data_IF_321954388325
#
_entry.id   IF_321954388325
#
_cell.length_a   1.000
_cell.length_b   1.000
_cell.length_c   1.000
_cell.angle_alpha   90.00
_cell.angle_beta   90.00
_cell.angle_gamma   90.00
#
_symmetry.space_group_name_H-M   'P 1'
#
loop_
_entity.id
_entity.type
_entity.pdbx_description
1 polymer ?
#
# COMPACT_ATOMS: atom_id res chain seq x y z
N UNK A 1 -19.02 -12.58 4.46
CA UNK A 1 -19.07 -13.75 3.46
C UNK A 1 -19.44 -13.73 2.53
N UNK A 2 -19.47 -13.63 1.30
CA UNK A 2 -20.52 -13.28 0.27
C UNK A 2 -19.86 -12.90 -1.15
N UNK A 3 -19.40 -13.14 -2.26
CA UNK A 3 -19.16 -14.94 -2.85
C UNK A 3 -18.43 -14.67 -3.68
N UNK A 4 -17.84 -16.01 -4.04
CA UNK A 4 -16.76 -16.02 -4.83
C UNK A 4 -17.48 -16.00 -6.32
N UNK A 5 -17.25 -15.50 -7.24
CA UNK A 5 -17.22 -15.64 -8.93
C UNK A 5 -16.65 -17.02 -9.35
N UNK A 6 -17.36 -18.05 -8.99
CA UNK A 6 -17.31 -19.38 -10.01
C UNK A 6 -17.01 -19.21 -10.87
N UNK A 7 -15.66 -19.39 -11.69
CA UNK A 7 -15.55 -19.40 -12.97
C UNK A 7 -15.26 -20.87 -12.77
N UNK A 8 -16.70 -21.77 -13.44
CA UNK A 8 -16.83 -23.07 -13.90
C UNK A 8 -15.81 -23.60 -15.00
N UNK A 9 -14.74 -23.75 -15.11
CA UNK A 9 -14.02 -24.50 -15.62
C UNK A 9 -14.59 -25.90 -15.72
N UNK A 10 -15.12 -26.10 -16.51
CA UNK A 10 -15.32 -27.75 -17.05
C UNK A 10 -14.91 -28.25 -18.37
N UNK A 11 -13.67 -28.75 -18.83
CA UNK A 11 -12.98 -29.59 -19.80
C UNK A 11 -13.65 -30.97 -19.81
N UNK A 12 -14.60 -30.79 -20.45
CA UNK A 12 -14.67 -32.04 -21.16
C UNK A 12 -15.51 -32.35 -22.57
N UNK A 13 -14.48 -32.80 -23.33
CA UNK A 13 -14.27 -33.21 -24.99
C UNK A 13 -15.31 -34.12 -24.68
N UNK A 14 -16.42 -34.42 -25.63
CA UNK A 14 -17.54 -35.18 -26.08
C UNK A 14 -18.05 -35.05 -27.70
N UNK A 15 -17.78 -35.50 -28.59
CA UNK A 15 -18.81 -35.63 -29.51
C UNK A 15 -19.81 -35.45 -30.10
N UNK A 16 -20.63 -34.76 -31.15
CA UNK A 16 -21.38 -34.95 -32.08
C UNK A 16 -22.32 -35.38 -31.81
N UNK A 17 -24.13 -35.16 -32.67
CA UNK A 17 -24.21 -34.37 -33.52
C UNK A 17 -25.75 -33.59 -33.04
N UNK A 18 -25.75 -32.34 -33.71
CA UNK A 18 -27.17 -32.05 -34.07
C UNK A 18 -28.87 -32.33 -33.87
N UNK A 19 -29.24 -31.10 -33.38
CA UNK A 19 -30.67 -30.60 -32.62
C UNK A 19 -30.77 -29.37 -33.23
N UNK A 20 -32.08 -28.94 -34.11
CA UNK A 20 -32.06 -27.67 -34.41
C UNK A 20 -33.02 -26.95 -32.82
N UNK A 21 -32.85 -25.77 -32.51
CA UNK A 21 -33.44 -25.61 -31.31
C UNK A 21 -32.94 -23.97 -31.10
N UNK A 22 -33.35 -22.77 -31.93
CA UNK A 22 -33.39 -21.76 -32.02
C UNK A 22 -33.88 -20.93 -30.68
N UNK A 23 -33.87 -20.87 -29.60
CA UNK A 23 -34.05 -20.08 -28.43
C UNK A 23 -33.30 -19.53 -28.40
N UNK A 24 -33.13 -17.72 -28.80
CA UNK A 24 -32.95 -16.54 -29.20
C UNK A 24 -32.69 -16.29 -27.58
N UNK A 25 -31.75 -16.24 -26.66
CA UNK A 25 -31.98 -15.76 -25.61
C UNK A 25 -31.54 -14.39 -25.55
N UNK A 26 -32.27 -13.48 -24.92
CA UNK A 26 -31.74 -12.10 -25.35
C UNK A 26 -30.53 -11.58 -25.13
N UNK A 27 -30.06 -10.35 -25.66
CA UNK A 27 -28.53 -10.16 -25.40
C UNK A 27 -28.17 -9.04 -24.39
N UNK A 28 -29.70 -8.82 -23.41
CA UNK A 28 -29.49 -7.64 -22.45
C UNK A 28 -28.78 -8.10 -21.02
N UNK A 29 -28.93 -9.48 -20.98
CA UNK A 29 -28.79 -9.67 -19.43
C UNK A 29 -27.49 -10.00 -19.16
N UNK A 30 -26.66 -10.20 -20.00
CA UNK A 30 -24.87 -10.35 -19.82
C UNK A 30 -24.08 -8.72 -19.68
N UNK A 31 -24.81 -8.22 -20.14
CA UNK A 31 -24.00 -6.85 -20.26
C UNK A 31 -24.12 -5.57 -18.61
N UNK A 32 -25.09 -5.76 -17.74
CA UNK A 32 -25.42 -5.36 -16.53
C UNK A 32 -24.21 -6.42 -15.55
N UNK A 33 -24.30 -7.01 -15.35
CA UNK A 33 -23.68 -7.88 -14.78
C UNK A 33 -22.04 -7.54 -15.03
N UNK A 34 -21.58 -7.43 -15.50
CA UNK A 34 -19.82 -7.03 -16.07
C UNK A 34 -19.91 -5.11 -16.09
N UNK A 35 -20.61 -4.45 -16.08
CA UNK A 35 -20.22 -3.05 -15.85
C UNK A 35 -20.35 -3.03 -14.22
N UNK A 36 -21.04 -3.64 -13.08
CA UNK A 36 -21.07 -3.13 -12.17
C UNK A 36 -20.28 -3.88 -11.51
N UNK A 37 -19.04 -5.40 -12.09
CA UNK A 37 -17.72 -5.66 -11.52
C UNK A 37 -16.99 -4.84 -11.76
N UNK A 38 -17.15 -4.18 -12.77
CA UNK A 38 -15.36 -2.44 -13.36
C UNK A 38 -16.04 -1.71 -12.51
N UNK A 39 -16.86 -1.48 -12.20
CA UNK A 39 -17.00 -0.05 -11.30
C UNK A 39 -16.84 -0.08 -9.80
N UNK A 40 -16.98 -1.50 -9.23
CA UNK A 40 -16.55 -1.52 -7.75
C UNK A 40 -15.42 -2.00 -7.94
N UNK A 41 -14.23 -2.75 -9.01
CA UNK A 41 -13.14 -2.70 -8.86
C UNK A 41 -12.11 -1.22 -8.77
N UNK A 42 -12.56 -0.27 -9.97
CA UNK A 42 -12.29 1.30 -10.56
C UNK A 42 -12.32 1.95 -8.92
N UNK A 43 -13.59 1.75 -8.45
CA UNK A 43 -14.04 2.19 -7.08
C UNK A 43 -12.65 1.94 -6.14
N UNK A 44 -12.46 0.63 -5.80
CA UNK A 44 -11.47 -0.11 -4.59
C UNK A 44 -10.05 0.59 -5.38
N UNK A 45 -9.19 0.48 -6.37
CA UNK A 45 -8.41 1.50 -7.04
C UNK A 45 -7.87 3.14 -6.86
N UNK A 46 -9.33 3.81 -6.61
CA UNK A 46 -9.13 4.88 -6.36
C UNK A 46 -9.25 5.14 -5.04
N UNK A 47 -9.98 4.19 -4.01
CA UNK A 47 -9.62 4.37 -2.80
C UNK A 47 -8.37 3.88 -2.09
N UNK A 48 -7.67 2.89 -3.14
CA UNK A 48 -6.25 2.18 -2.59
C UNK A 48 -5.36 3.63 -3.00
N UNK A 49 -5.44 4.30 -3.77
CA UNK A 49 -4.36 5.47 -4.66
C UNK A 49 -4.89 6.29 -3.49
N UNK A 50 -5.54 6.97 -3.79
CA UNK A 50 -6.27 7.84 -2.42
C UNK A 50 -5.43 7.43 -0.93
N UNK A 51 -5.70 6.37 -0.26
CA UNK A 51 -4.96 5.76 0.79
C UNK A 51 -3.46 5.89 0.75
N UNK A 52 -2.48 5.16 -0.44
CA UNK A 52 -1.56 5.47 -0.97
C UNK A 52 -1.29 7.08 -0.41
N UNK A 53 -2.02 7.74 -1.13
CA UNK A 53 -1.43 9.45 -1.14
C UNK A 53 -1.39 10.15 0.28
N UNK A 54 -2.57 9.48 1.29
CA UNK A 54 -2.64 9.96 2.02
C UNK A 54 -1.66 9.26 3.17
N UNK A 55 -1.09 7.90 2.70
CA UNK A 55 0.11 7.32 3.81
C UNK A 55 1.15 8.14 3.69
N UNK A 56 1.85 8.65 2.08
CA UNK A 56 3.14 8.81 1.93
C UNK A 56 3.04 11.07 2.49
N UNK A 57 1.81 11.26 2.42
CA UNK A 57 1.28 12.88 2.94
C UNK A 57 1.31 12.75 4.44
N UNK A 58 1.42 11.97 5.42
CA UNK A 58 1.12 11.53 7.00
C UNK A 58 2.78 11.27 7.16
N UNK A 59 3.36 10.53 6.14
CA UNK A 59 5.13 9.98 6.65
C UNK A 59 5.47 11.28 6.26
N UNK A 60 5.87 12.12 5.45
CA UNK A 60 6.23 13.43 4.93
C UNK A 60 5.97 14.03 6.11
N UNK A 61 4.96 14.55 6.87
CA UNK A 61 4.41 14.98 8.05
C UNK A 61 5.40 14.50 9.20
N UNK A 62 5.02 13.49 9.89
CA UNK A 62 5.86 12.90 10.36
C UNK A 62 7.05 13.22 10.41
N UNK A 63 8.05 13.01 9.09
CA UNK A 63 9.54 13.43 9.31
C UNK A 63 9.72 14.95 9.63
N UNK A 64 8.87 15.81 9.11
CA UNK A 64 9.04 17.29 9.28
C UNK A 64 8.91 17.59 10.64
N UNK A 65 7.56 16.83 11.22
CA UNK A 65 7.66 17.13 13.29
C UNK A 65 8.48 16.88 13.68
N UNK A 66 8.84 15.48 13.54
CA UNK A 66 10.61 14.41 13.83
C UNK A 66 12.07 15.42 13.74
N UNK A 67 11.89 16.24 12.64
CA UNK A 67 13.11 17.31 12.22
C UNK A 67 13.11 18.45 13.56
N UNK A 68 11.95 18.98 13.31
CA UNK A 68 11.82 20.21 14.12
C UNK A 68 11.92 19.90 15.70
N UNK A 69 12.03 18.50 16.02
CA UNK A 69 11.51 18.05 17.46
C UNK A 69 12.92 17.81 17.61
N UNK A 70 13.64 17.23 16.76
CA UNK A 70 15.06 17.59 16.53
C UNK A 70 16.02 18.81 16.88
N UNK A 71 15.45 20.03 16.34
CA UNK A 71 15.98 20.98 16.30
C UNK A 71 15.48 21.64 17.89
N UNK A 72 14.55 21.34 18.50
CA UNK A 72 13.99 21.99 19.51
C UNK A 72 14.94 21.12 20.54
N UNK A 73 15.30 19.95 20.63
CA UNK A 73 16.29 18.89 21.37
C UNK A 73 17.36 19.52 21.61
N UNK A 74 18.04 20.10 20.13
CA UNK A 74 19.56 20.25 20.55
C UNK A 74 19.29 21.75 20.98
N UNK A 75 18.67 23.19 20.74
CA UNK A 75 18.29 24.04 22.13
C UNK A 75 18.31 23.19 23.36
N UNK A 76 17.31 22.65 23.77
CA UNK A 76 16.59 22.72 25.24
C UNK A 76 18.55 21.74 25.50
N UNK A 77 19.25 20.85 25.27
CA UNK A 77 20.55 20.70 25.38
C UNK A 77 21.31 21.61 25.75
N UNK A 78 21.84 22.17 24.61
CA UNK A 78 22.76 23.22 24.75
C UNK A 78 22.41 24.24 26.00
N UNK A 79 21.08 24.71 26.51
CA UNK A 79 20.59 25.46 27.51
C UNK A 79 21.62 24.58 28.77
N UNK A 80 20.67 23.20 28.77
CA UNK A 80 21.04 22.60 30.02
C UNK A 80 22.88 22.41 29.88
N UNK A 81 23.44 22.41 28.94
CA UNK A 81 25.11 22.51 29.21
C UNK A 81 25.22 23.45 29.47
N UNK A 82 24.92 24.20 29.32
CA UNK A 82 25.60 26.37 29.25
C UNK A 82 25.72 26.19 30.96
N UNK A 83 25.44 25.16 31.88
CA UNK A 83 25.76 25.35 33.53
C UNK A 83 27.27 24.67 34.14
N UNK A 84 27.73 25.36 35.24
CA UNK A 84 29.03 25.04 35.52
C UNK A 84 29.19 24.04 36.18
N UNK A 85 27.36 23.24 36.69
CA UNK A 85 27.17 21.93 37.22
C UNK A 85 26.17 20.98 36.49
N UNK A 86 26.62 21.48 35.41
CA UNK A 86 25.83 20.93 34.26
C UNK A 86 25.84 19.50 33.85
N UNK A 87 26.28 18.60 34.66
CA UNK A 87 27.14 17.33 33.99
C UNK A 87 26.14 16.23 33.49
N UNK A 88 25.53 16.22 34.72
CA UNK A 88 24.45 15.02 34.72
C UNK A 88 23.68 15.51 34.02
N UNK A 89 22.52 16.46 33.89
CA UNK A 89 22.01 16.82 32.84
C UNK A 89 21.87 17.40 31.26
N UNK A 90 23.29 17.96 31.46
CA UNK A 90 23.74 17.74 29.77
C UNK A 90 24.06 16.40 28.99
N UNK A 91 23.93 15.95 29.89
CA UNK A 91 24.38 13.87 29.30
C UNK A 91 23.07 13.39 29.03
N UNK A 92 22.17 13.83 30.13
CA UNK A 92 20.41 13.04 29.96
C UNK A 92 19.56 13.94 28.62
N UNK A 93 20.22 15.21 28.89
CA UNK A 93 19.81 16.37 27.31
C UNK A 93 20.46 16.18 26.03
N UNK A 94 21.47 15.63 25.87
CA UNK A 94 22.24 14.77 24.60
C UNK A 94 21.51 13.51 24.55
N UNK A 95 21.26 12.46 25.77
CA UNK A 95 20.71 11.44 24.98
C UNK A 95 19.05 11.67 24.48
N UNK A 96 18.31 12.18 24.83
CA UNK A 96 16.91 12.47 24.60
C UNK A 96 17.30 13.19 23.11
N UNK A 97 17.95 14.11 22.41
CA UNK A 97 18.91 14.10 21.59
C UNK A 97 19.10 13.39 20.38
N UNK A 98 19.26 12.03 20.87
CA UNK A 98 20.16 10.95 20.36
C UNK A 98 18.75 10.35 19.79
N UNK A 99 17.86 9.76 21.05
CA UNK A 99 16.60 9.09 20.68
C UNK A 99 15.70 9.65 19.46
N UNK A 100 15.45 10.94 19.90
CA UNK A 100 14.62 11.52 18.55
C UNK A 100 15.48 11.92 16.97
N UNK A 101 16.41 11.66 17.10
CA UNK A 101 17.50 11.47 16.17
C UNK A 101 17.36 10.60 15.34
N UNK A 102 17.65 9.19 15.83
CA UNK A 102 17.57 7.65 16.16
C UNK A 102 15.66 7.39 15.44
N UNK A 103 14.57 8.34 16.25
CA UNK A 103 13.27 7.70 15.63
C UNK A 103 13.32 8.49 14.40
N UNK A 104 13.66 9.80 13.68
CA UNK A 104 14.19 10.32 13.11
C UNK A 104 14.67 9.10 11.75
N UNK A 105 15.74 8.83 12.10
CA UNK A 105 16.47 7.99 11.03
C UNK A 105 16.05 6.74 11.04
N UNK A 106 15.19 6.26 11.30
CA UNK A 106 14.16 4.77 11.52
C UNK A 106 13.20 5.41 10.62
N UNK A 107 12.31 6.50 10.71
CA UNK A 107 11.76 6.20 10.00
C UNK A 107 11.71 6.34 8.65
N UNK A 108 13.13 7.56 8.18
CA UNK A 108 13.70 6.97 7.05
C UNK A 108 13.76 6.10 6.13
N UNK A 109 14.33 5.42 7.20
CA UNK A 109 14.98 4.27 6.45
C UNK A 109 14.19 3.53 6.26
N UNK A 110 12.25 3.31 7.10
CA UNK A 110 11.50 2.59 6.51
C UNK A 110 10.56 3.29 5.38
N UNK A 111 10.76 4.43 5.08
CA UNK A 111 10.04 5.00 3.83
C UNK A 111 11.22 4.70 2.78
N UNK A 112 12.31 4.35 3.21
CA UNK A 112 13.59 3.79 1.72
C UNK A 112 13.12 2.57 1.54
N UNK A 113 12.60 1.51 2.67
CA UNK A 113 13.01 0.24 2.53
C UNK A 113 11.60 -0.14 2.41
N UNK A 114 10.53 0.50 2.00
CA UNK A 114 8.94 0.40 2.11
C UNK A 114 8.71 0.18 0.20
N UNK A 115 8.10 -0.48 -0.26
CA UNK A 115 7.89 -1.08 -1.45
C UNK A 115 7.70 0.45 -2.34
N UNK A 116 8.04 0.51 -3.47
CA UNK A 116 7.84 1.76 -4.04
C UNK A 116 6.58 1.88 -4.54
N UNK A 117 5.84 0.63 -5.11
CA UNK A 117 4.84 0.16 -5.69
C UNK A 117 3.96 -0.02 -4.28
N UNK A 118 2.51 0.59 -3.98
CA UNK A 118 1.56 -0.09 -3.00
C UNK A 118 1.31 -1.47 -3.46
N UNK A 119 0.91 -1.51 -4.94
CA UNK A 119 0.53 -3.10 -5.04
C UNK A 119 1.32 -4.00 -5.05
N UNK A 120 2.67 -3.45 -4.79
CA UNK A 120 3.62 -4.62 -4.80
C UNK A 120 3.86 -5.81 -4.08
N UNK A 121 3.57 -5.43 -2.32
CA UNK A 121 3.02 -6.53 -1.53
C UNK A 121 1.81 -7.03 -2.05
N UNK A 122 0.51 -6.72 -2.36
CA UNK A 122 -0.79 -7.22 -2.74
C UNK A 122 -0.36 -8.76 -3.83
N UNK A 123 0.75 -8.16 -4.83
CA UNK A 123 1.04 -9.19 -5.81
C UNK A 123 2.09 -10.65 -5.26
N UNK A 124 2.70 -10.09 -4.05
CA UNK A 124 3.82 -11.15 -3.89
C UNK A 124 2.67 -12.42 -3.84
N UNK A 125 1.87 -11.77 -2.56
CA UNK A 125 0.72 -13.19 -2.26
C UNK A 125 -0.39 -13.94 -3.06
N UNK A 126 -0.82 -12.51 -4.08
CA UNK A 126 -1.65 -13.21 -5.25
C UNK A 126 -1.27 -12.86 -6.54
N UNK A 127 -0.23 -14.00 -7.17
CA UNK A 127 0.43 -13.58 -8.47
C UNK A 127 -0.64 -14.10 -9.65
N UNK A 128 -1.59 -14.69 -9.51
CA UNK A 128 -2.30 -15.12 -10.63
C UNK A 128 -3.85 -13.85 -10.25
N UNK A 129 -3.84 -12.85 -9.59
CA UNK A 129 -4.72 -11.73 -9.81
C UNK A 129 -4.98 -11.21 -11.26
N UNK A 130 -5.46 -10.70 -11.93
CA UNK A 130 -5.19 -9.85 -13.11
C UNK A 130 -4.28 -9.03 -13.36
N UNK A 131 -4.40 -7.98 -12.00
CA UNK A 131 -4.03 -6.66 -12.01
C UNK A 131 -2.31 -7.34 -11.27
N UNK A 132 -2.12 -8.21 -11.24
CA UNK A 132 -0.56 -8.95 -11.23
C UNK A 132 0.03 -10.02 -11.88
N UNK A 133 -0.22 -10.26 -12.96
CA UNK A 133 -0.30 -10.99 -14.00
C UNK A 133 1.11 -10.18 -14.78
N UNK A 134 1.83 -10.72 -14.37
CA UNK A 134 2.91 -10.38 -15.68
C UNK A 134 3.12 -10.97 -16.62
N UNK A 135 3.50 -10.59 -18.10
CA UNK A 135 3.53 -11.23 -19.65
C UNK A 135 4.78 -11.36 -19.85
N UNK A 136 5.92 -12.49 -20.02
CA UNK A 136 6.78 -12.42 -20.36
C UNK A 136 6.77 -12.81 -21.52
N UNK A 137 7.74 -11.75 -22.67
CA UNK A 137 7.81 -11.52 -23.55
C UNK A 137 9.24 -12.04 -24.15
N UNK A 138 9.20 -13.55 -24.77
CA UNK A 138 10.45 -14.05 -25.05
C UNK A 138 10.80 -13.68 -25.96
N UNK A 139 12.10 -13.05 -26.24
CA UNK A 139 12.97 -12.25 -26.82
C UNK A 139 13.37 -13.22 -28.19
#
# INVERSE_FOLDING_TARGET
>A
MASPCLASLFYAASALPAGIGTRRSPPSARAWHHDNCTHHQLQRLVVAAAAAKRRYKGTARKEAMLAELVERKVAEAMEACAGREAEAGCRVAWDEVEEVSQARADLRRRIAEAPSDPLEPFCADNPADDDCAVVYVDD
#
